data_IF_864781652246
#
_entry.id   IF_864781652246
#
_cell.length_a   1.000
_cell.length_b   1.000
_cell.length_c   1.000
_cell.angle_alpha   90.00
_cell.angle_beta   90.00
_cell.angle_gamma   90.00
#
_symmetry.space_group_name_H-M   'P 1'
#
loop_
_entity.id
_entity.type
_entity.pdbx_description
1 polymer ?
#
# COMPACT_ATOMS: atom_id res chain seq x y z
N UNK A 1 22.64 -1.16 45.96
CA UNK A 1 23.59 -1.00 44.55
C UNK A 1 22.41 -0.71 43.24
N UNK A 2 22.23 0.62 43.29
CA UNK A 2 21.12 0.23 42.06
C UNK A 2 21.87 0.10 40.46
N UNK A 3 22.00 -1.51 40.21
CA UNK A 3 21.97 -1.59 38.84
C UNK A 3 21.69 -0.02 37.82
N UNK A 4 22.61 0.55 37.19
CA UNK A 4 22.05 1.12 36.14
C UNK A 4 22.26 0.67 35.00
N UNK A 5 20.72 0.15 35.12
CA UNK A 5 20.37 -0.21 33.33
C UNK A 5 21.58 0.48 32.15
N UNK A 6 22.15 -0.55 31.74
CA UNK A 6 22.62 -0.19 30.54
C UNK A 6 21.63 0.76 29.48
N UNK A 7 21.53 2.45 29.49
CA UNK A 7 21.05 2.62 28.49
C UNK A 7 21.37 1.98 27.14
N UNK A 8 20.25 1.64 26.21
CA UNK A 8 20.22 1.26 24.65
C UNK A 8 20.84 2.17 24.11
N UNK A 9 22.05 2.15 23.66
CA UNK A 9 22.55 3.18 22.19
C UNK A 9 21.46 3.75 21.36
N UNK A 10 21.09 4.99 21.30
CA UNK A 10 20.04 5.37 20.33
C UNK A 10 20.39 5.02 18.85
N UNK A 11 19.81 4.10 17.96
CA UNK A 11 20.07 4.17 16.51
C UNK A 11 19.23 4.53 15.55
N UNK A 12 19.48 5.09 14.52
CA UNK A 12 19.09 5.59 13.13
C UNK A 12 17.33 4.87 13.27
N UNK A 13 16.66 5.59 13.27
CA UNK A 13 15.11 5.15 12.38
C UNK A 13 15.21 4.08 11.69
N UNK A 14 15.54 4.24 10.50
CA UNK A 14 15.57 3.11 9.84
C UNK A 14 15.79 1.29 10.26
N UNK A 15 16.93 1.53 11.22
CA UNK A 15 17.60 0.71 12.02
C UNK A 15 16.16 -0.10 13.18
N UNK A 16 16.06 1.08 13.05
CA UNK A 16 14.65 1.08 14.52
C UNK A 16 13.29 0.48 14.18
N UNK A 17 13.12 1.05 12.96
CA UNK A 17 12.38 0.24 12.35
C UNK A 17 11.99 -0.83 12.33
N UNK A 18 12.99 -1.70 11.32
CA UNK A 18 13.81 -2.55 11.04
C UNK A 18 13.69 -3.79 11.86
N UNK A 19 13.94 -3.69 13.10
CA UNK A 19 13.73 -4.20 14.43
C UNK A 19 12.75 -4.50 14.56
N UNK A 20 11.93 -3.08 15.09
CA UNK A 20 10.41 -3.21 15.57
C UNK A 20 9.06 -4.06 14.80
N UNK A 21 9.81 -3.47 13.12
CA UNK A 21 8.59 -4.67 12.72
C UNK A 21 8.91 -5.91 12.02
N UNK A 22 9.82 -6.30 12.23
CA UNK A 22 10.70 -7.54 11.17
C UNK A 22 11.67 -8.33 12.06
N UNK A 23 11.90 -7.45 13.04
CA UNK A 23 13.22 -8.55 14.34
C UNK A 23 12.41 -9.37 14.73
N UNK A 24 12.77 -10.71 14.81
CA UNK A 24 12.23 -11.71 15.88
C UNK A 24 11.35 -11.54 16.67
N UNK A 25 10.83 -10.68 17.42
CA UNK A 25 9.87 -10.34 18.04
C UNK A 25 9.31 -9.09 17.69
N UNK A 26 9.49 -8.99 15.75
CA UNK A 26 9.02 -7.59 15.57
C UNK A 26 6.99 -7.81 15.04
N UNK A 27 6.60 -6.58 14.99
CA UNK A 27 5.33 -6.78 15.13
C UNK A 27 4.62 -7.54 14.13
N UNK A 28 5.25 -7.34 12.83
CA UNK A 28 4.96 -8.39 11.87
C UNK A 28 5.19 -10.08 12.15
N UNK A 29 6.36 -10.05 12.88
CA UNK A 29 7.27 -11.57 12.40
C UNK A 29 6.41 -12.16 13.64
N UNK A 30 6.31 -11.37 15.19
CA UNK A 30 5.40 -12.04 16.09
C UNK A 30 4.45 -13.37 15.73
N UNK A 31 5.12 -14.56 15.94
CA UNK A 31 4.43 -15.51 16.38
C UNK A 31 2.87 -15.46 17.11
N UNK A 32 2.02 -15.91 16.50
CA UNK A 32 0.28 -15.77 17.32
C UNK A 32 -0.54 -14.21 17.24
N UNK A 33 0.35 -13.32 16.57
CA UNK A 33 0.44 -11.78 16.42
C UNK A 33 -0.89 -11.73 15.52
N UNK A 34 -2.07 -10.46 15.83
CA UNK A 34 -3.12 -10.52 15.57
C UNK A 34 -2.79 -10.25 13.68
N UNK A 35 -1.52 -9.79 13.34
CA UNK A 35 -1.52 -9.23 12.24
C UNK A 35 -2.38 -8.03 12.23
N UNK A 36 -2.20 -7.43 10.81
CA UNK A 36 -2.84 -6.07 10.32
C UNK A 36 -4.22 -6.06 10.00
N UNK A 37 -5.01 -6.91 10.04
CA UNK A 37 -6.33 -7.26 10.09
C UNK A 37 -6.93 -7.14 11.97
N UNK A 38 -6.07 -7.26 12.20
CA UNK A 38 -6.19 -6.77 14.28
C UNK A 38 -5.92 -5.81 14.42
N UNK A 39 -5.19 -4.78 14.08
CA UNK A 39 -4.91 -3.25 14.21
C UNK A 39 -5.51 -2.15 13.25
N UNK A 40 -6.13 -2.75 11.68
CA UNK A 40 -6.28 -1.48 11.20
C UNK A 40 -7.44 -2.16 9.85
N UNK A 41 -7.96 -1.19 9.40
CA UNK A 41 -9.20 -1.23 8.70
C UNK A 41 -8.53 -0.93 7.10
N UNK A 42 -7.99 -1.58 6.52
CA UNK A 42 -7.22 -1.70 5.35
C UNK A 42 -8.43 -1.64 4.58
N UNK A 43 -8.07 -1.07 3.25
CA UNK A 43 -8.92 -1.22 1.73
C UNK A 43 -9.59 -2.75 1.52
N UNK A 44 -8.44 -3.54 1.87
CA UNK A 44 -8.82 -5.13 1.47
C UNK A 44 -9.52 -5.62 2.62
N UNK A 45 -9.90 -4.89 3.93
CA UNK A 45 -10.75 -5.23 4.95
C UNK A 45 -11.77 -4.78 5.19
N UNK A 46 -12.10 -3.51 4.19
CA UNK A 46 -13.07 -2.59 4.53
C UNK A 46 -14.17 -3.42 3.36
N UNK A 47 -14.09 -4.11 2.40
CA UNK A 47 -15.19 -4.41 1.44
C UNK A 47 -14.84 -4.91 0.25
N UNK A 48 -15.19 -6.20 -0.13
CA UNK A 48 -14.77 -7.47 -0.87
C UNK A 48 -15.08 -6.51 -2.86
N UNK A 49 -15.76 -5.75 -2.46
CA UNK A 49 -15.60 -4.50 -3.45
C UNK A 49 -13.86 -4.35 -4.52
N UNK A 50 -13.05 -4.21 -2.96
CA UNK A 50 -12.27 -3.45 -3.32
C UNK A 50 -11.07 -4.83 -3.86
N UNK A 51 -11.27 -5.84 -3.52
CA UNK A 51 -10.84 -7.16 -4.33
C UNK A 51 -11.51 -7.33 -5.47
N UNK A 52 -12.33 -7.12 -5.70
CA UNK A 52 -13.55 -7.32 -7.09
C UNK A 52 -12.44 -6.07 -8.30
N UNK A 53 -12.20 -4.97 -7.65
CA UNK A 53 -11.81 -3.94 -8.38
C UNK A 53 -10.27 -4.14 -8.95
N UNK A 54 -9.69 -4.82 -7.57
CA UNK A 54 -8.73 -5.43 -8.31
C UNK A 54 -8.48 -6.64 -9.32
N UNK A 55 -9.67 -7.74 -8.99
CA UNK A 55 -10.00 -8.50 -10.23
C UNK A 55 -9.91 -7.96 -11.46
N UNK A 56 -10.78 -6.87 -11.39
CA UNK A 56 -11.41 -6.14 -12.99
C UNK A 56 -9.68 -5.86 -13.73
N UNK A 57 -9.27 -5.18 -12.51
CA UNK A 57 -7.64 -4.25 -13.07
C UNK A 57 -6.98 -5.60 -13.58
N UNK A 58 -6.75 -6.58 -13.05
CA UNK A 58 -5.72 -7.89 -13.34
C UNK A 58 -6.67 -8.25 -14.78
N UNK A 59 -7.92 -7.98 -15.08
CA UNK A 59 -8.38 -9.04 -16.76
C UNK A 59 -8.16 -7.94 -17.47
N UNK A 60 -8.32 -6.48 -17.11
CA UNK A 60 -7.29 -5.28 -18.52
C UNK A 60 -6.04 -5.77 -18.19
N UNK A 61 -4.96 -6.27 -17.59
CA UNK A 61 -4.28 -6.80 -17.75
C UNK A 61 -4.12 -7.81 -18.75
N UNK A 62 -4.46 -8.62 -18.62
CA UNK A 62 -5.07 -10.02 -19.23
C UNK A 62 -4.93 -10.24 -20.28
N UNK A 63 -6.38 -8.79 -20.91
CA UNK A 63 -5.92 -8.58 -22.22
C UNK A 63 -5.05 -7.48 -22.46
N UNK A 64 -4.18 -6.74 -22.23
CA UNK A 64 -3.71 -5.74 -22.77
C UNK A 64 -2.46 -7.13 -23.08
N UNK A 65 -2.02 -8.01 -22.41
CA UNK A 65 -1.48 -8.82 -22.42
C UNK A 65 -1.62 -10.36 -23.77
N UNK A 66 -2.93 -10.20 -24.02
CA UNK A 66 -3.17 -10.76 -25.11
C UNK A 66 -3.40 -12.13 -24.59
N UNK A 67 -3.90 -12.26 -23.48
CA UNK A 67 -4.59 -13.10 -23.45
C UNK A 67 -3.79 -14.67 -22.72
N UNK A 68 -2.15 -14.41 -21.97
CA UNK A 68 -1.17 -15.42 -21.73
C UNK A 68 -1.67 -16.97 -21.04
N UNK A 69 -1.16 -17.89 -21.54
CA UNK A 69 -1.28 -19.25 -20.91
C UNK A 69 -1.37 -19.27 -19.46
N UNK A 70 -0.27 -18.32 -18.82
CA UNK A 70 0.05 -18.05 -17.47
C UNK A 70 -0.01 -16.65 -17.05
N UNK A 71 -0.80 -16.61 -16.52
CA UNK A 71 -0.67 -14.78 -15.67
C UNK A 71 -0.77 -14.82 -14.42
N UNK A 72 0.57 -13.87 -13.64
CA UNK A 72 0.77 -14.05 -12.84
C UNK A 72 -0.16 -12.59 -11.74
N UNK A 73 -0.35 -12.95 -10.58
CA UNK A 73 -0.75 -12.12 -9.80
C UNK A 73 0.32 -12.41 -8.55
N UNK A 74 0.59 -11.28 -8.24
CA UNK A 74 1.96 -10.95 -6.83
C UNK A 74 1.39 -10.06 -6.20
N UNK A 75 1.22 -10.36 -4.69
CA UNK A 75 0.52 -9.38 -3.82
C UNK A 75 1.79 -9.39 -2.85
N UNK A 76 2.56 -8.00 -3.14
CA UNK A 76 3.23 -7.44 -2.21
C UNK A 76 3.17 -7.27 -0.72
N UNK A 77 3.45 -7.76 0.54
CA UNK A 77 3.26 -7.59 1.85
C UNK A 77 1.63 -8.49 1.90
N UNK A 78 1.77 -9.28 1.77
CA UNK A 78 0.20 -10.18 1.40
C UNK A 78 -1.01 -10.18 2.82
N UNK A 79 0.17 -10.19 3.78
CA UNK A 79 -0.79 -10.15 5.36
C UNK A 79 -0.96 -11.40 5.40
N UNK A 80 -2.69 -12.09 5.20
CA UNK A 80 -2.91 -13.29 5.31
C UNK A 80 -3.72 -14.14 4.07
N UNK A 81 -2.85 -13.08 3.16
CA UNK A 81 -4.03 -13.60 1.89
C UNK A 81 -5.12 -13.10 1.56
N UNK A 82 -6.35 -11.97 2.24
CA UNK A 82 -7.40 -11.77 2.08
C UNK A 82 -7.31 -11.25 0.47
N UNK A 83 -6.26 -10.20 -0.12
CA UNK A 83 -6.52 -9.91 -1.07
C UNK A 83 -6.60 -10.81 -2.34
N UNK A 84 -5.64 -11.70 -2.30
CA UNK A 84 -5.25 -12.68 -3.35
C UNK A 84 -7.11 -13.93 -3.30
N UNK A 85 -7.21 -14.06 -2.28
CA UNK A 85 -8.82 -14.57 -1.87
C UNK A 85 -9.62 -14.32 -2.71
N UNK A 86 -9.96 -13.03 -1.97
CA UNK A 86 -11.03 -12.10 -2.79
C UNK A 86 -10.91 -12.17 -4.15
N UNK A 87 -9.68 -11.76 -4.57
CA UNK A 87 -9.37 -11.31 -6.56
C UNK A 87 -9.47 -12.68 -7.32
N UNK A 88 -8.85 -14.17 -6.78
CA UNK A 88 -9.62 -15.44 -7.06
C UNK A 88 -11.02 -15.79 -6.95
N UNK A 89 -11.57 -15.29 -5.95
CA UNK A 89 -13.24 -15.40 -5.52
C UNK A 89 -13.89 -14.40 -6.91
N UNK A 90 -13.37 -13.69 -6.95
CA UNK A 90 -14.11 -13.04 -8.19
C UNK A 90 -14.11 -12.88 -9.71
N UNK A 91 -12.69 -13.48 -9.54
CA UNK A 91 -12.50 -13.82 -11.24
C UNK A 91 -13.29 -14.69 -11.85
N UNK A 92 -13.57 -14.72 -13.34
CA UNK A 92 -14.38 -15.86 -14.02
C UNK A 92 -13.37 -17.19 -13.97
N UNK A 93 -14.54 -18.36 -13.89
CA UNK A 93 -13.32 -19.70 -13.69
C UNK A 93 -12.05 -19.85 -14.34
N UNK A 94 -12.45 -19.35 -15.67
CA UNK A 94 -11.53 -19.67 -17.00
C UNK A 94 -10.26 -18.66 -16.91
N UNK A 95 -10.39 -17.20 -16.40
CA UNK A 95 -9.07 -16.57 -16.07
C UNK A 95 -8.56 -17.22 -14.62
N UNK A 96 -9.63 -17.41 -13.68
CA UNK A 96 -8.98 -18.13 -12.45
C UNK A 96 -8.14 -19.48 -12.87
N UNK A 97 -8.36 -20.30 -13.54
CA UNK A 97 -7.90 -21.25 -14.05
C UNK A 97 -6.40 -21.69 -14.18
N UNK A 98 -5.85 -19.81 -14.81
CA UNK A 98 -4.85 -19.61 -15.70
C UNK A 98 -3.82 -19.08 -14.90
N UNK A 99 -4.52 -18.27 -13.47
CA UNK A 99 -3.90 -17.47 -12.01
C UNK A 99 -2.73 -18.07 -11.58
N UNK A 100 -1.29 -17.62 -11.78
CA UNK A 100 -0.72 -18.61 -10.99
C UNK A 100 -0.15 -17.10 -9.55
N UNK A 101 -1.03 -17.24 -8.16
CA UNK A 101 -1.10 -15.96 -7.32
C UNK A 101 0.02 -16.41 -6.65
N UNK A 102 0.95 -15.27 -6.28
CA UNK A 102 1.95 -15.56 -5.45
C UNK A 102 1.58 -14.34 -3.81
N UNK A 103 1.75 -15.05 -3.00
CA UNK A 103 1.80 -14.02 -1.57
C UNK A 103 3.24 -13.78 -1.71
N UNK A 104 3.66 -12.96 -1.19
CA UNK A 104 4.80 -12.01 -0.88
C UNK A 104 4.77 -11.84 0.72
N UNK A 105 5.51 -12.63 1.15
CA UNK A 105 5.18 -11.96 3.23
C UNK A 105 6.70 -12.73 3.73
N UNK A 106 6.59 -12.09 4.64
CA UNK A 106 7.91 -12.30 5.70
C UNK A 106 7.49 -13.19 7.16
N UNK A 107 6.06 -12.91 7.08
CA UNK A 107 5.11 -14.31 8.14
C UNK A 107 5.03 -15.08 7.65
N UNK A 108 4.90 -15.91 8.20
CA UNK A 108 4.59 -17.36 7.96
C UNK A 108 3.00 -17.43 7.79
N UNK A 109 3.15 -18.65 6.72
CA UNK A 109 1.80 -19.16 5.71
C UNK A 109 0.55 -19.72 6.66
N UNK A 110 -0.62 -18.58 6.24
CA UNK A 110 -1.46 -19.14 7.27
C UNK A 110 -2.04 -20.63 7.03
N UNK A 111 -2.67 -21.20 8.06
CA UNK A 111 -3.64 -22.37 7.81
C UNK A 111 -4.73 -22.25 7.02
N UNK A 112 -5.15 -23.28 6.48
CA UNK A 112 -6.80 -22.83 4.91
C UNK A 112 -6.29 -22.28 4.62
N UNK A 113 -5.22 -21.63 4.12
CA UNK A 113 -5.36 -20.43 2.96
C UNK A 113 -5.48 -21.63 1.63
N UNK A 114 -5.74 -21.20 0.46
CA UNK A 114 -6.16 -21.75 -0.90
C UNK A 114 -4.71 -22.43 -1.03
N UNK A 115 -4.68 -23.72 -1.42
CA UNK A 115 -3.19 -24.19 -1.95
C UNK A 115 -2.49 -23.61 -3.52
N UNK A 116 -3.62 -23.07 -3.86
CA UNK A 116 -3.07 -22.74 -5.29
C UNK A 116 -1.95 -20.96 -5.01
N UNK A 117 -2.06 -20.66 -3.72
CA UNK A 117 -1.80 -19.30 -3.34
C UNK A 117 -0.27 -19.67 -3.21
N UNK A 118 0.72 -19.48 -3.98
CA UNK A 118 2.21 -19.68 -3.33
C UNK A 118 2.83 -18.50 -2.99
N UNK A 119 2.91 -19.42 -0.84
CA UNK A 119 3.25 -18.35 -0.60
C UNK A 119 5.29 -18.04 -0.32
N UNK A 120 5.66 -17.00 -0.46
CA UNK A 120 7.40 -16.47 -0.84
C UNK A 120 7.30 -15.71 -0.25
N UNK A 121 8.95 -15.85 0.55
CA UNK A 121 9.64 -14.32 0.94
C UNK A 121 9.73 -13.28 0.00
N UNK A 122 10.28 -13.40 -1.07
CA UNK A 122 10.61 -12.37 -1.87
C UNK A 122 9.46 -13.20 -3.37
N UNK A 123 9.70 -11.68 -3.88
CA UNK A 123 8.69 -11.63 -5.56
C UNK A 123 9.72 -12.66 -6.40
N UNK A 124 9.08 -13.51 -7.03
CA UNK A 124 9.43 -14.49 -7.87
C UNK A 124 9.74 -13.47 -9.34
N UNK A 125 10.91 -13.75 -10.27
CA UNK A 125 11.31 -13.10 -10.70
C UNK A 125 10.93 -13.67 -12.07
N UNK A 126 11.07 -12.82 -13.32
CA UNK A 126 9.88 -12.58 -14.71
C UNK A 126 8.86 -13.11 -14.68
N UNK A 127 7.85 -12.46 -13.85
CA UNK A 127 6.81 -12.75 -13.60
C UNK A 127 5.44 -11.53 -14.87
N UNK A 128 4.47 -12.26 -15.21
CA UNK A 128 4.01 -11.76 -16.41
C UNK A 128 2.24 -11.83 -16.19
N UNK A 129 1.98 -10.46 -15.64
CA UNK A 129 0.67 -10.03 -15.16
C UNK A 129 0.57 -8.91 -14.00
N UNK A 130 -0.05 -9.06 -12.76
CA UNK A 130 -0.42 -7.95 -12.08
C UNK A 130 1.02 -8.00 -10.74
N UNK A 131 1.56 -6.99 -10.58
CA UNK A 131 2.06 -6.66 -9.30
C UNK A 131 1.35 -5.91 -8.39
N UNK A 132 0.80 -6.01 -6.79
CA UNK A 132 -0.16 -5.00 -6.55
C UNK A 132 0.47 -5.05 -4.86
N UNK A 133 0.73 -4.01 -4.27
CA UNK A 133 1.28 -3.70 -3.50
C UNK A 133 0.34 -2.50 -2.53
N UNK A 134 -0.38 -3.57 -1.60
CA UNK A 134 -1.31 -2.62 -1.16
C UNK A 134 -1.26 -2.04 0.62
N UNK A 135 -0.96 -1.15 0.97
CA UNK A 135 -0.27 -0.71 2.21
C UNK A 135 0.89 -1.44 2.83
N UNK A 136 1.85 -1.45 1.68
CA UNK A 136 3.10 -2.10 1.92
C UNK A 136 4.60 -1.17 1.91
N UNK A 137 4.84 0.02 0.93
CA UNK A 137 5.27 0.86 1.00
C UNK A 137 5.63 1.69 2.49
N UNK A 138 4.35 2.31 3.23
CA UNK A 138 4.30 2.56 4.23
C UNK A 138 5.45 1.98 5.28
N UNK A 139 4.88 1.11 5.18
CA UNK A 139 5.84 -0.30 6.72
C UNK A 139 7.43 -0.03 6.43
N UNK A 140 7.69 0.00 5.01
CA UNK A 140 9.61 -0.03 4.42
C UNK A 140 10.08 0.87 5.37
N UNK A 141 11.33 0.41 6.33
CA UNK A 141 11.90 1.72 6.94
C UNK A 141 12.46 2.23 6.31
N UNK A 142 12.18 3.53 6.96
CA UNK A 142 12.98 4.77 6.31
C UNK A 142 13.99 5.46 7.19
N UNK A 143 14.62 6.69 6.76
CA UNK A 143 15.55 7.46 7.56
C UNK A 143 14.66 8.60 8.19
N UNK A 144 14.59 9.18 9.31
CA UNK A 144 14.09 10.44 9.53
C UNK A 144 15.22 11.63 9.67
N UNK A 145 15.33 12.81 9.21
CA UNK A 145 16.23 13.72 9.22
C UNK A 145 15.26 15.06 9.90
N UNK A 146 16.40 16.01 10.88
CA UNK A 146 16.01 16.87 11.58
C UNK A 146 17.36 17.91 11.41
N UNK A 147 16.98 19.49 10.49
CA UNK A 147 17.77 20.52 10.77
C UNK A 147 19.24 20.10 10.18
N UNK A 148 19.10 18.97 8.92
CA UNK A 148 20.01 18.32 8.23
C UNK A 148 21.02 17.02 8.68
N UNK A 149 20.41 16.79 9.91
CA UNK A 149 21.04 15.74 10.45
C UNK A 149 19.97 14.58 10.98
N UNK A 150 20.33 13.20 10.66
CA UNK A 150 19.41 12.32 11.46
C UNK A 150 19.35 12.16 12.35
N UNK A 151 18.00 11.43 12.78
CA UNK A 151 17.12 11.68 13.75
C UNK A 151 17.56 10.13 14.32
N UNK A 152 18.30 10.49 15.63
CA UNK A 152 18.71 8.85 16.47
C UNK A 152 17.26 8.78 17.41
N UNK A 153 16.54 7.35 17.66
CA UNK A 153 16.07 6.94 18.50
C UNK A 153 16.26 5.84 19.65
N UNK A 154 16.04 5.98 20.90
CA UNK A 154 15.92 4.98 21.74
C UNK A 154 14.62 4.13 21.54
N UNK A 155 15.04 3.48 22.61
CA UNK A 155 13.83 2.00 22.70
C UNK A 155 12.58 2.52 23.13
N UNK A 156 12.40 3.50 23.71
CA UNK A 156 11.26 4.12 24.72
C UNK A 156 10.59 5.19 23.42
N UNK A 157 11.43 5.51 22.09
CA UNK A 157 11.25 6.80 21.36
C UNK A 157 11.09 7.83 21.81
N UNK A 158 12.40 8.05 22.89
CA UNK A 158 12.81 9.37 22.92
C UNK A 158 14.35 9.12 21.68
N UNK A 159 13.77 10.77 20.62
CA UNK A 159 14.39 11.22 19.88
C UNK A 159 15.90 11.89 20.63
N UNK A 160 16.96 11.95 19.47
CA UNK A 160 17.92 13.00 19.56
C UNK A 160 18.63 13.48 18.08
N UNK A 161 19.76 14.25 18.24
CA UNK A 161 19.95 14.33 17.01
C UNK A 161 20.96 13.49 16.95
N UNK A 162 21.28 12.49 15.61
CA UNK A 162 22.54 11.68 15.25
C UNK A 162 23.56 12.79 14.74
N UNK A 163 24.01 11.57 13.48
CA UNK A 163 25.16 12.18 12.76
C UNK A 163 24.68 12.95 11.31
N UNK A 164 25.72 13.64 10.37
CA UNK A 164 25.45 14.49 8.92
C UNK A 164 24.48 13.27 8.35
N UNK A 165 24.02 13.76 7.41
CA UNK A 165 23.22 12.89 6.33
C UNK A 165 24.28 12.58 5.55
N UNK A 166 24.68 11.42 4.94
CA UNK A 166 25.29 10.67 3.69
C UNK A 166 24.63 11.57 2.98
N UNK A 167 25.50 11.54 1.61
CA UNK A 167 25.68 12.52 0.53
C UNK A 167 24.17 12.11 -0.56
N UNK A 168 23.88 10.75 -0.56
CA UNK A 168 23.14 9.90 -1.48
C UNK A 168 21.56 10.59 -0.90
N UNK A 169 20.99 10.35 0.42
CA UNK A 169 20.45 11.15 1.38
C UNK A 169 20.11 12.86 1.39
N UNK A 170 20.92 13.26 1.31
CA UNK A 170 21.20 14.68 1.60
C UNK A 170 20.65 15.03 -0.29
N UNK A 171 20.80 14.74 -1.63
CA UNK A 171 20.57 14.12 -2.83
C UNK A 171 19.14 14.09 -2.94
N UNK A 172 18.66 13.22 -2.12
CA UNK A 172 16.86 12.83 -2.46
C UNK A 172 16.08 13.63 -1.87
N UNK A 173 16.94 14.64 -0.36
CA UNK A 173 15.92 15.25 -0.02
C UNK A 173 15.88 16.38 -0.97
N UNK A 174 17.20 17.00 -1.60
CA UNK A 174 17.07 18.54 -2.29
C UNK A 174 15.93 17.96 -3.61
N UNK A 175 16.32 16.91 -3.96
CA UNK A 175 15.30 16.71 -5.25
C UNK A 175 13.73 16.07 -4.89
N UNK A 176 13.36 15.38 -4.21
CA UNK A 176 11.89 15.36 -3.12
C UNK A 176 10.94 15.76 -2.01
N UNK A 177 11.96 16.40 -0.96
CA UNK A 177 12.08 16.93 0.15
C UNK A 177 12.07 18.25 0.24
N UNK A 178 12.18 19.21 -0.45
CA UNK A 178 12.80 20.46 -0.56
C UNK A 178 12.30 21.27 0.67
N UNK A 179 13.19 21.31 1.24
CA UNK A 179 12.94 22.61 2.60
C UNK A 179 13.62 22.29 3.97
N UNK A 180 13.59 23.14 5.22
CA UNK A 180 14.18 22.94 6.68
C UNK A 180 12.90 22.25 7.05
N UNK A 181 13.43 21.53 8.49
CA UNK A 181 12.91 21.11 9.49
C UNK A 181 13.23 19.87 9.59
N UNK A 182 12.08 18.99 9.61
CA UNK A 182 11.86 17.29 9.81
C UNK A 182 11.13 17.07 8.13
N UNK A 183 12.05 16.07 7.96
CA UNK A 183 11.58 15.14 6.20
C UNK A 183 11.91 13.45 6.96
N UNK A 184 11.25 12.84 5.98
CA UNK A 184 11.03 11.16 6.09
C UNK A 184 12.15 10.76 4.88
N UNK A 185 13.46 10.39 5.00
CA UNK A 185 14.05 10.36 3.46
C UNK A 185 13.49 8.70 3.01
N UNK A 186 12.82 8.78 1.67
CA UNK A 186 12.25 7.65 1.19
C UNK A 186 13.36 6.55 0.39
N UNK A 187 14.39 6.72 0.52
CA UNK A 187 15.19 6.56 -0.76
C UNK A 187 15.19 4.62 -0.61
N UNK A 188 15.11 4.29 0.49
CA UNK A 188 14.54 2.86 0.85
C UNK A 188 13.41 1.86 0.46
N UNK A 189 12.72 3.26 0.01
CA UNK A 189 11.13 3.22 -0.41
C UNK A 189 10.88 2.82 -1.71
N UNK A 190 11.91 3.96 -2.57
CA UNK A 190 11.92 3.75 -3.26
C UNK A 190 12.59 2.67 -4.41
N UNK A 191 13.75 2.65 -3.27
CA UNK A 191 14.63 1.00 -3.83
C UNK A 191 14.21 -0.09 -3.90
N UNK A 192 12.53 -0.30 -2.42
CA UNK A 192 11.75 -1.66 -2.68
C UNK A 192 10.90 -1.19 -3.85
N UNK A 193 10.35 -0.39 -4.27
CA UNK A 193 9.51 -0.57 -5.17
C UNK A 193 10.44 -0.60 -6.42
N UNK A 194 11.32 -0.03 -6.55
CA UNK A 194 12.06 -0.33 -7.81
C UNK A 194 13.04 -1.80 -8.60
N UNK A 195 12.97 -2.44 -6.99
CA UNK A 195 13.12 -4.08 -7.15
C UNK A 195 12.17 -4.73 -7.28
N UNK A 196 10.93 -4.46 -6.32
CA UNK A 196 9.58 -5.51 -6.60
C UNK A 196 9.19 -4.87 -8.02
N UNK A 197 9.16 -4.03 -8.58
CA UNK A 197 8.49 -3.59 -10.05
C UNK A 197 9.40 -4.22 -11.02
N UNK A 198 10.96 -4.36 -10.88
CA UNK A 198 11.87 -5.11 -11.66
C UNK A 198 11.66 -6.42 -12.29
N UNK A 199 10.89 -7.29 -11.33
CA UNK A 199 10.41 -8.53 -11.22
C UNK A 199 9.89 -9.08 -12.24
N UNK A 200 8.90 -7.79 -12.64
CA UNK A 200 7.60 -7.65 -13.74
C UNK A 200 8.84 -7.84 -15.24
N UNK A 201 8.29 -8.78 -16.02
CA UNK A 201 9.00 -8.80 -17.71
C UNK A 201 8.14 -8.36 -18.41
N UNK A 202 6.69 -8.15 -17.88
CA UNK A 202 5.12 -7.90 -18.70
C UNK A 202 4.27 -7.61 -17.88
N UNK A 203 3.32 -6.48 -17.57
CA UNK A 203 2.38 -6.19 -17.05
C UNK A 203 1.96 -4.74 -16.57
N UNK A 204 1.48 -5.25 -14.99
CA UNK A 204 1.16 -3.96 -14.25
C UNK A 204 1.50 -3.69 -13.12
N UNK A 205 2.58 -2.86 -12.46
CA UNK A 205 3.20 -2.87 -10.85
C UNK A 205 1.96 -1.85 -10.57
N UNK A 206 1.53 -2.06 -9.53
CA UNK A 206 0.65 -0.88 -8.53
C UNK A 206 0.75 -1.10 -6.80
N UNK A 207 1.17 0.40 -6.77
CA UNK A 207 1.15 0.31 -5.33
C UNK A 207 0.34 1.34 -4.93
N UNK A 208 -0.48 1.02 -3.91
CA UNK A 208 -1.58 1.70 -2.88
C UNK A 208 -1.27 1.72 -1.68
N UNK A 209 -0.87 3.31 -1.10
CA UNK A 209 -0.74 4.14 0.03
C UNK A 209 -0.99 5.09 0.22
N UNK A 210 -1.01 5.19 1.98
CA UNK A 210 -0.99 6.56 2.47
C UNK A 210 0.14 7.37 1.41
N UNK A 211 -0.20 8.91 1.00
CA UNK A 211 0.83 9.31 0.28
C UNK A 211 0.36 10.54 0.31
N UNK A 212 1.79 11.14 -0.01
CA UNK A 212 1.95 12.59 -0.45
C UNK A 212 3.37 12.82 -1.51
N UNK A 213 2.93 13.89 -2.24
CA UNK A 213 3.79 14.49 -3.14
C UNK A 213 4.35 15.41 -2.61
N UNK A 214 6.00 15.99 -3.96
CA UNK A 214 6.02 16.91 -3.76
C UNK A 214 5.35 18.14 -3.77
N UNK A 215 4.61 18.53 -3.89
CA UNK A 215 4.05 19.83 -4.37
C UNK A 215 2.97 19.81 -3.00
N UNK A 216 2.85 18.88 -2.09
CA UNK A 216 2.10 18.81 -0.43
C UNK A 216 2.69 17.67 0.49
N UNK A 217 3.94 18.13 0.53
CA UNK A 217 4.66 17.49 1.73
C UNK A 217 4.49 17.70 3.10
N UNK A 218 4.12 16.94 3.93
CA UNK A 218 3.92 17.40 5.25
C UNK A 218 5.39 17.95 6.14
N UNK A 219 4.89 19.13 6.42
CA UNK A 219 5.56 19.91 7.29
C UNK A 219 6.68 19.45 8.81
N UNK A 220 5.99 18.35 9.59
CA UNK A 220 6.15 17.88 10.61
C UNK A 220 6.39 15.99 10.28
N UNK A 221 6.38 16.15 9.08
CA UNK A 221 6.33 14.43 8.75
C UNK A 221 5.42 13.73 8.85
N UNK A 222 5.49 12.15 8.85
CA UNK A 222 4.34 11.54 9.34
C UNK A 222 4.12 10.61 9.90
N UNK A 223 5.30 10.38 10.49
CA UNK A 223 6.14 8.95 11.29
C UNK A 223 5.08 8.84 12.68
N UNK A 224 4.24 8.05 12.51
CA UNK A 224 3.22 7.58 13.79
C UNK A 224 3.62 6.14 13.89
N UNK A 225 3.19 5.52 15.29
CA UNK A 225 2.44 4.24 15.51
C UNK A 225 1.37 3.96 15.48
N UNK A 226 0.54 2.76 15.36
CA UNK A 226 -0.69 2.55 15.68
C UNK A 226 -0.60 1.03 16.38
N UNK A 227 -1.74 1.00 17.28
CA UNK A 227 -2.25 -0.10 18.41
C UNK A 227 -3.30 -0.28 18.42
N UNK A 228 -3.88 -1.59 18.13
CA UNK A 228 -5.23 -1.96 18.19
C UNK A 228 -6.33 -0.49 17.65
N UNK A 229 -6.04 -0.38 16.48
CA UNK A 229 -6.74 0.55 15.69
C UNK A 229 -6.52 2.47 15.79
N UNK A 230 -5.41 2.44 16.76
CA UNK A 230 -5.83 4.15 17.45
C UNK A 230 -3.77 4.32 16.98
N UNK A 231 -3.90 5.74 16.88
CA UNK A 231 -3.18 6.13 16.76
C UNK A 231 -2.18 6.82 18.23
N UNK A 232 -0.74 6.11 18.05
CA UNK A 232 -0.07 6.36 19.43
C UNK A 232 1.47 6.67 19.04
N UNK A 233 2.55 7.50 19.84
CA UNK A 233 3.50 7.55 19.58
C UNK A 233 4.19 6.58 18.92
N UNK A 234 5.31 6.52 17.88
CA UNK A 234 5.96 5.67 17.24
C UNK A 234 7.28 5.13 18.32
N UNK A 235 6.55 4.12 19.41
CA UNK A 235 7.77 3.74 19.81
C UNK A 235 8.58 2.57 18.91
N UNK A 236 9.77 2.10 18.97
CA UNK A 236 9.77 0.94 18.57
C UNK A 236 10.75 -0.58 19.25
N UNK A 237 9.60 -0.26 20.32
CA UNK A 237 9.45 -1.37 20.73
C UNK A 237 9.03 -2.88 20.43
N UNK A 238 8.41 -3.07 18.64
CA UNK A 238 7.71 -4.13 18.16
C UNK A 238 6.03 -4.11 19.14
N UNK A 239 5.45 -3.19 20.01
CA UNK A 239 4.05 -3.26 20.49
C UNK A 239 3.47 -2.19 19.70
N UNK A 240 3.86 -1.63 18.60
CA UNK A 240 2.76 -1.27 17.43
C UNK A 240 3.43 -1.37 16.08
N UNK A 241 2.92 -1.05 15.15
CA UNK A 241 3.10 -0.83 13.87
C UNK A 241 3.86 0.75 13.50
N UNK A 242 5.21 0.65 13.43
CA UNK A 242 5.42 2.08 13.05
C UNK A 242 5.39 2.29 11.44
N UNK A 243 4.95 3.46 11.12
CA UNK A 243 4.41 3.87 9.83
C UNK A 243 4.95 5.22 9.52
N UNK A 244 4.98 5.68 7.97
CA UNK A 244 5.20 6.91 7.87
C UNK A 244 4.08 6.80 6.41
N UNK A 245 3.16 7.80 5.97
CA UNK A 245 3.26 8.38 4.43
C UNK A 245 4.24 8.23 3.64
N UNK A 246 3.94 7.52 2.28
CA UNK A 246 4.88 7.42 1.22
C UNK A 246 4.62 8.86 0.09
N UNK A 247 6.07 8.92 -0.23
CA UNK A 247 6.66 9.82 -1.36
C UNK A 247 6.18 9.08 -2.50
N UNK A 248 4.74 8.72 -3.04
CA UNK A 248 4.62 7.98 -4.20
C UNK A 248 5.37 8.36 -5.59
N UNK A 249 5.45 9.71 -5.45
CA UNK A 249 6.29 10.54 -6.45
C UNK A 249 7.67 10.56 -6.86
N UNK A 250 8.15 10.34 -5.65
CA UNK A 250 9.69 9.74 -5.67
C UNK A 250 9.88 8.22 -6.09
N UNK A 251 8.76 7.23 -5.51
CA UNK A 251 8.85 5.83 -6.09
C UNK A 251 8.57 6.08 -7.84
N UNK A 252 8.01 6.56 -8.12
CA UNK A 252 7.16 6.67 -9.66
C UNK A 252 8.69 5.99 -10.76
N UNK A 253 8.83 5.16 -11.27
CA UNK A 253 9.52 5.11 -12.42
C UNK A 253 8.74 5.72 -14.06
N UNK A 254 9.60 4.90 -15.22
CA UNK A 254 9.36 5.86 -16.15
C UNK A 254 7.43 5.16 -16.97
N UNK A 255 7.14 6.30 -17.12
CA UNK A 255 5.65 6.09 -18.01
C UNK A 255 4.51 5.56 -16.62
N UNK A 256 5.12 6.16 -15.33
CA UNK A 256 4.14 5.67 -14.41
C UNK A 256 2.97 6.83 -14.05
N UNK A 257 2.04 6.87 -13.66
CA UNK A 257 0.62 7.55 -13.54
C UNK A 257 0.35 7.39 -11.91
N UNK A 258 0.18 8.76 -11.09
CA UNK A 258 -0.41 8.60 -9.62
C UNK A 258 -1.91 9.32 -9.90
N UNK A 259 -2.60 8.56 -8.85
CA UNK A 259 -4.25 8.33 -9.20
C UNK A 259 -4.65 8.53 -7.63
N UNK A 260 -5.45 9.25 -7.36
CA UNK A 260 -6.21 8.69 -6.25
C UNK A 260 -6.93 7.71 -6.05
N UNK A 261 -6.83 6.85 -5.13
CA UNK A 261 -7.74 5.52 -5.06
C UNK A 261 -9.35 5.77 -5.26
N UNK A 262 -10.22 6.39 -4.71
CA UNK A 262 -11.18 7.30 -5.28
C UNK A 262 -11.20 7.01 -6.79
N UNK A 263 -10.25 7.75 -7.81
CA UNK A 263 -10.33 7.75 -9.32
C UNK A 263 -10.21 6.74 -9.90
N UNK A 264 -8.98 5.83 -9.02
CA UNK A 264 -8.82 3.75 -9.61
C UNK A 264 -10.43 3.51 -9.59
N UNK A 265 -10.59 3.48 -8.02
CA UNK A 265 -11.92 2.64 -8.06
C UNK A 265 -12.98 2.91 -8.69
N UNK A 266 -13.33 3.85 -9.31
CA UNK A 266 -14.31 4.48 -9.86
C UNK A 266 -14.12 4.53 -11.15
N UNK A 267 -12.75 4.45 -11.88
CA UNK A 267 -12.33 4.00 -13.19
C UNK A 267 -12.84 2.27 -13.38
N UNK A 268 -12.34 1.58 -12.14
CA UNK A 268 -12.78 0.28 -12.28
C UNK A 268 -14.31 -0.40 -11.36
N UNK A 269 -15.33 0.14 -11.88
CA UNK A 269 -16.78 0.53 -12.13
C UNK A 269 -17.08 0.02 -10.32
N UNK A 270 -16.17 0.61 -9.27
CA UNK A 270 -16.55 0.79 -7.75
C UNK A 270 -17.90 2.14 -7.79
N UNK A 271 -19.01 2.37 -7.89
CA UNK A 271 -19.51 3.44 -7.62
C UNK A 271 -21.14 3.36 -6.11
N UNK A 272 -20.22 4.28 -5.59
CA UNK A 272 -21.65 4.54 -4.40
C UNK A 272 -22.89 5.22 -4.68
N UNK A 273 -23.01 4.87 -5.93
CA UNK A 273 -24.51 5.28 -6.29
C UNK A 273 -26.14 4.61 -5.36
N UNK A 274 -27.07 5.68 -5.18
CA UNK A 274 -27.96 4.70 -4.69
C UNK A 274 -28.89 3.99 -5.61
N UNK A 275 -29.13 2.71 -5.18
CA UNK A 275 -30.18 1.84 -6.23
C UNK A 275 -31.38 2.64 -5.90
N UNK A 276 -31.70 2.65 -7.07
CA UNK A 276 -33.39 3.07 -7.86
C UNK A 276 -34.02 2.34 -6.70
N UNK A 277 -35.00 3.35 -5.90
CA UNK A 277 -35.87 3.20 -4.90
C UNK A 277 -36.96 1.90 -5.40
N UNK A 278 -37.74 1.82 -7.11
CA UNK A 278 -37.96 1.11 -7.31
C UNK A 278 -37.69 -0.32 -7.18
N UNK A 279 -36.33 -0.86 -7.02
CA UNK A 279 -36.08 -1.75 -6.53
C UNK A 279 -36.29 -2.34 -5.23
N UNK A 280 -36.59 -1.59 -4.87
CA UNK A 280 -37.14 -1.56 -2.77
C UNK A 280 -38.70 -2.23 -2.99
N UNK A 281 -39.42 -1.79 -3.51
CA UNK A 281 -40.67 -2.78 -4.18
C UNK A 281 -41.00 -3.69 -4.76
N UNK A 282 -39.58 -4.19 -6.15
CA UNK A 282 -39.70 -4.81 -6.93
C UNK A 282 -38.71 -6.00 -6.27
N UNK A 283 -37.55 -6.13 -5.76
CA UNK A 283 -36.88 -6.92 -5.48
C UNK A 283 -36.18 -6.24 -4.05
N UNK A 284 -36.69 -6.33 -2.44
CA UNK A 284 -36.21 -5.85 -1.37
C UNK A 284 -34.97 -6.63 -1.08
N UNK A 285 -34.44 -7.60 -1.35
CA UNK A 285 -33.35 -8.67 -0.82
C UNK A 285 -32.29 -7.92 -1.90
N UNK A 286 -32.33 -7.60 -2.61
CA UNK A 286 -31.63 -6.53 -3.96
C UNK A 286 -31.20 -5.44 -3.57
N UNK A 287 -32.54 -4.37 -3.22
CA UNK A 287 -31.94 -3.46 -2.88
C UNK A 287 -31.07 -3.10 -1.80
N UNK A 288 -31.61 -4.24 -0.55
CA UNK A 288 -30.82 -4.12 0.40
C UNK A 288 -29.31 -4.11 0.09
N UNK A 289 -29.56 -5.36 -0.54
CA UNK A 289 -27.44 -5.80 -0.80
C UNK A 289 -27.07 -4.99 -1.72
N UNK A 290 -27.59 -3.96 -2.73
CA UNK A 290 -27.23 -3.02 -3.29
C UNK A 290 -26.93 -1.65 -2.78
N UNK A 291 -27.80 -1.43 -1.21
CA UNK A 291 -27.50 -0.22 -0.50
C UNK A 291 -26.20 -0.55 0.09
N UNK A 292 -25.93 -1.48 0.98
CA UNK A 292 -24.88 -2.09 1.19
C UNK A 292 -23.78 -2.00 0.53
N UNK A 293 -23.79 -2.48 -0.72
CA UNK A 293 -22.78 -2.43 -1.80
C UNK A 293 -22.06 -1.17 -1.78
N UNK A 294 -23.07 0.04 -1.95
CA UNK A 294 -23.28 1.59 -1.77
C UNK A 294 -22.44 2.23 -0.87
N UNK A 295 -22.61 2.10 0.32
CA UNK A 295 -22.03 2.57 1.66
C UNK A 295 -20.84 1.79 1.32
N UNK A 296 -20.79 0.58 1.28
CA UNK A 296 -18.93 -0.10 1.16
C UNK A 296 -18.04 0.46 0.10
N UNK A 297 -18.73 0.87 -1.26
CA UNK A 297 -17.94 1.82 -2.24
C UNK A 297 -18.25 3.58 -1.30
N UNK A 298 -18.63 4.10 -0.98
CA UNK A 298 -18.90 5.04 -0.28
C UNK A 298 -17.51 5.41 0.44
N UNK A 299 -17.67 4.23 1.25
CA UNK A 299 -16.25 4.10 2.05
C UNK A 299 -15.10 4.60 1.49
N UNK A 300 -14.42 3.49 0.75
CA UNK A 300 -13.55 3.31 -0.47
C UNK A 300 -13.23 4.12 -0.85
N UNK A 301 -14.27 5.10 -1.37
CA UNK A 301 -13.85 6.56 -2.17
C UNK A 301 -14.30 7.60 -1.50
N UNK A 302 -14.41 7.43 -0.20
CA UNK A 302 -14.46 8.74 1.06
C UNK A 302 -13.32 9.38 0.98
N UNK A 303 -13.06 11.12 0.95
CA UNK A 303 -12.38 12.07 1.06
C UNK A 303 -12.44 11.87 2.80
N UNK A 304 -11.13 12.38 2.75
CA UNK A 304 -10.37 12.57 3.91
C UNK A 304 -10.13 11.01 4.67
N UNK A 305 -10.72 10.01 3.78
CA UNK A 305 -10.18 8.58 4.20
C UNK A 305 -9.60 7.65 2.99
N UNK A 306 -10.17 6.53 3.16
CA UNK A 306 -9.77 5.22 2.37
C UNK A 306 -9.14 6.18 0.37
N UNK A 307 -10.56 6.56 0.15
CA UNK A 307 -10.29 7.18 -1.19
C UNK A 307 -9.63 8.26 -1.51
N UNK A 308 -8.54 8.52 -0.42
CA UNK A 308 -7.48 9.84 -0.35
C UNK A 308 -6.15 8.84 -0.93
N UNK A 309 -5.94 7.09 -0.34
CA UNK A 309 -4.69 6.87 -0.77
C UNK A 309 -4.49 6.99 -1.99
N UNK A 310 -2.90 7.33 -2.66
CA UNK A 310 -2.23 7.29 -3.62
C UNK A 310 -2.18 6.05 -4.43
N UNK A 311 -2.49 5.75 -5.32
CA UNK A 311 -2.05 4.82 -6.77
C UNK A 311 -1.06 5.56 -7.28
N UNK A 312 0.29 4.42 -7.39
CA UNK A 312 1.06 4.34 -7.91
C UNK A 312 0.73 3.05 -8.89
N UNK A 313 0.50 3.04 -10.99
CA UNK A 313 0.74 2.32 -11.55
C UNK A 313 1.51 3.05 -12.39
N UNK A 314 2.53 1.65 -12.63
CA UNK A 314 3.65 1.62 -13.24
C UNK A 314 3.29 0.54 -14.75
N UNK A 315 3.42 1.05 -16.05
CA UNK A 315 3.19 -0.52 -16.99
C UNK A 315 4.88 -0.72 -17.21
N UNK A 316 4.57 -1.84 -17.47
CA UNK A 316 5.85 -2.80 -17.90
C UNK A 316 5.86 -3.18 -19.43
N UNK A 317 6.36 -3.18 -20.14
CA UNK A 317 5.82 -3.89 -21.96
C UNK A 317 4.28 -4.15 -22.18
N UNK A 318 3.74 -2.94 -21.49
CA UNK A 318 2.27 -3.04 -22.03
C UNK A 318 2.03 -1.28 -22.10
N UNK A 319 0.78 -1.52 -22.84
CA UNK A 319 0.43 0.46 -22.67
C UNK A 319 -0.05 0.73 -21.11
N UNK A 320 -0.07 1.99 -20.91
CA UNK A 320 -0.34 2.65 -19.42
C UNK A 320 -2.15 2.46 -19.07
N UNK A 321 -2.37 2.36 -18.24
CA UNK A 321 -3.55 2.15 -17.50
C UNK A 321 -3.44 3.30 -16.69
N UNK A 322 -4.47 4.15 -16.63
CA UNK A 322 -5.91 3.96 -17.05
C UNK A 322 -5.10 4.56 -18.87
N UNK A 323 -6.34 4.37 -19.39
CA UNK A 323 -5.70 5.20 -21.03
C UNK A 323 -5.68 6.57 -20.94
N UNK A 324 -5.20 6.94 -21.38
CA UNK A 324 -4.51 8.83 -21.91
C UNK A 324 -6.37 9.29 -22.29
N UNK A 325 -6.89 8.69 -22.59
CA UNK A 325 -8.77 9.04 -22.95
C UNK A 325 -9.79 9.82 -21.87
N UNK A 326 -9.23 8.14 -20.96
CA UNK A 326 -10.00 8.26 -19.64
C UNK A 326 -9.42 9.06 -18.20
N UNK A 327 -8.08 9.40 -18.40
CA UNK A 327 -7.70 10.33 -17.47
C UNK A 327 -8.31 11.58 -17.86
N UNK A 328 -8.49 12.14 -19.06
CA UNK A 328 -9.32 13.35 -19.68
C UNK A 328 -10.21 13.75 -19.01
N UNK A 329 -11.29 12.54 -19.16
CA UNK A 329 -12.72 12.81 -18.82
C UNK A 329 -13.03 12.98 -17.35
N UNK A 330 -12.05 12.73 -16.55
CA UNK A 330 -12.05 13.39 -14.79
C UNK A 330 -12.07 14.28 -14.74
N UNK A 331 -11.26 15.15 -15.33
CA UNK A 331 -10.84 16.62 -14.74
C UNK A 331 -12.19 17.58 -14.96
N UNK A 332 -13.08 17.18 -15.74
CA UNK A 332 -14.52 17.95 -15.88
C UNK A 332 -15.57 17.99 -15.38
N UNK A 333 -15.24 17.21 -13.88
CA UNK A 333 -16.34 18.07 -12.87
C UNK A 333 -16.29 18.56 -12.06
N UNK A 334 -15.23 18.92 -11.72
CA UNK A 334 -14.86 20.22 -10.84
C UNK A 334 -15.62 21.46 -10.93
N UNK A 335 -15.84 21.93 -12.06
CA UNK A 335 -16.07 23.31 -12.05
C UNK A 335 -17.42 23.38 -11.62
N UNK A 336 -18.12 23.19 -10.77
CA UNK A 336 -19.62 23.66 -10.53
C UNK A 336 -19.59 24.98 -9.52
N UNK A 337 -19.90 26.58 -10.39
CA UNK A 337 -20.10 27.83 -10.28
C UNK A 337 -20.74 27.96 -9.14
N UNK A 338 -20.75 29.14 -8.64
CA UNK A 338 -20.79 29.69 -7.28
C UNK A 338 -22.32 29.48 -6.57
#
# INVERSE_FOLDING_TARGET
MSTQGERAVPVRWRSAMEAALYGPDGFYTRPGGPGPAGHFRTSVHASRLYAGAVARLLLTVDEALGRPRGLDLVDMGAGRGELLTGVLAALPPETAARVRPYAVERAARPEGLDPRIHWVPVPPERTTGLLFANEWLDNVPLEITEDGRYVTVAPDGTESPGGPLEEADRAWLERWWPGTGRAEIGRSRDAAWAAAAATLERGLAVAVDYAHTREARPPFGTLTGFRAGREVPPVPDGGCDVTAHVALDACAGPGATLLTQRRALTLLGVSGGRPPLALASTDPVAYVRALSAAGEAAELTARGGLGDFGWLVQPVGIAPWPAAQEEAAGHGEGAGTP
#
